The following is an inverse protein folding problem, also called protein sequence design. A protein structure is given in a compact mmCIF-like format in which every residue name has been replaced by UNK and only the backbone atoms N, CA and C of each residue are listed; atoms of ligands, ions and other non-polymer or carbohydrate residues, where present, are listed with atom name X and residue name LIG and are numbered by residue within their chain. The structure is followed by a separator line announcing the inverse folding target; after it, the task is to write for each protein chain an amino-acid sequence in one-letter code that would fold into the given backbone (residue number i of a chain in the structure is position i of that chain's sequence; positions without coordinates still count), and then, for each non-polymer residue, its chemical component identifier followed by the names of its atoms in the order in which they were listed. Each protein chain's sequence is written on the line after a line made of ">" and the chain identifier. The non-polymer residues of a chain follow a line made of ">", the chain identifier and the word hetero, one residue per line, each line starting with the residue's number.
data_IF_527395154594
#
_entry.id   IF_527395154594
#
_cell.length_a   1.000
_cell.length_b   1.000
_cell.length_c   1.000
_cell.angle_alpha   90.00
_cell.angle_beta   90.00
_cell.angle_gamma   90.00
#
_symmetry.space_group_name_H-M   'P 1'
#
loop_
_entity.id
_entity.type
_entity.pdbx_description
1 polymer ?
#
# COMPACT_ATOMS: atom_id res chain seq x y z
N UNK A 1 -17.99 6.97 21.91
CA UNK A 1 -17.02 6.93 20.34
C UNK A 1 -17.09 6.02 19.70
N UNK A 2 -17.59 5.99 18.16
CA UNK A 2 -17.80 5.07 17.13
C UNK A 2 -16.53 5.04 16.65
N UNK A 3 -15.52 4.77 16.95
CA UNK A 3 -14.10 4.58 15.51
C UNK A 3 -15.30 4.22 14.68
N UNK A 4 -14.82 5.46 13.96
CA UNK A 4 -15.43 4.91 12.31
C UNK A 4 -14.52 3.64 11.73
N UNK A 5 -14.98 2.64 11.76
CA UNK A 5 -14.69 1.54 10.89
C UNK A 5 -14.43 1.78 9.42
N UNK A 6 -13.50 2.22 8.82
CA UNK A 6 -13.06 2.89 7.33
C UNK A 6 -13.35 1.03 7.11
N UNK A 7 -14.32 0.99 5.83
CA UNK A 7 -14.87 -0.52 5.17
C UNK A 7 -13.30 -0.59 3.67
N UNK A 8 -13.60 -1.84 3.76
CA UNK A 8 -12.61 -2.12 2.41
C UNK A 8 -12.82 -1.54 1.55
N UNK A 9 -14.20 -1.30 1.04
CA UNK A 9 -14.52 -0.20 -0.14
C UNK A 9 -14.17 1.30 -0.24
N UNK A 10 -14.18 1.71 0.81
CA UNK A 10 -13.95 3.18 0.94
C UNK A 10 -12.27 3.47 0.72
N UNK A 11 -11.26 2.35 0.90
CA UNK A 11 -9.78 2.07 1.22
C UNK A 11 -9.69 2.10 -0.67
N UNK A 12 -10.78 1.18 -1.41
CA UNK A 12 -10.39 0.97 -2.14
C UNK A 12 -10.31 1.92 -2.82
N UNK A 13 -12.13 2.92 -2.67
CA UNK A 13 -12.04 3.93 -3.83
C UNK A 13 -11.06 5.32 -3.79
N UNK A 14 -10.33 4.95 -2.06
CA UNK A 14 -9.00 6.19 -2.20
C UNK A 14 -8.24 6.22 -3.15
N UNK A 15 -7.52 4.48 -3.04
CA UNK A 15 -6.20 4.39 -3.59
C UNK A 15 -6.29 4.28 -4.95
N UNK A 16 -7.65 4.08 -5.83
CA UNK A 16 -7.86 4.67 -7.18
C UNK A 16 -7.96 5.59 -7.32
N UNK A 17 -8.17 6.65 -6.29
CA UNK A 17 -8.31 8.37 -6.20
C UNK A 17 -6.56 8.55 -6.61
N UNK A 18 -5.69 7.79 -6.09
CA UNK A 18 -4.56 8.33 -5.77
C UNK A 18 -3.92 7.49 -6.72
N UNK A 19 -3.97 6.35 -7.23
CA UNK A 19 -3.37 5.65 -8.51
C UNK A 19 -2.04 5.18 -7.85
N UNK A 20 -1.46 5.61 -7.08
CA UNK A 20 -0.02 5.57 -7.44
C UNK A 20 0.09 5.31 -5.25
N UNK A 21 0.50 4.61 -5.39
CA UNK A 21 0.87 4.71 -2.89
C UNK A 21 2.48 4.17 -2.84
N UNK A 22 2.71 5.44 -2.19
CA UNK A 22 4.15 5.34 -1.95
C UNK A 22 4.47 4.15 -1.15
N UNK A 23 5.54 3.32 -1.19
CA UNK A 23 5.52 2.07 0.02
C UNK A 23 7.08 2.58 0.79
N UNK A 24 6.76 2.63 1.80
CA UNK A 24 7.76 3.51 2.35
C UNK A 24 8.84 2.73 3.94
N UNK A 25 10.19 2.69 3.89
CA UNK A 25 10.96 2.31 4.78
C UNK A 25 11.37 3.47 5.60
N UNK A 26 10.84 3.83 7.34
CA UNK A 26 11.46 4.30 7.97
C UNK A 26 12.05 3.95 9.08
N UNK A 27 13.61 4.38 9.14
CA UNK A 27 14.32 3.81 10.00
C UNK A 27 14.27 4.70 11.15
N UNK A 28 13.59 5.76 11.23
CA UNK A 28 14.17 6.76 12.24
C UNK A 28 12.61 7.81 12.65
N UNK A 29 12.08 7.59 13.56
CA UNK A 29 10.57 7.88 13.86
C UNK A 29 11.18 9.54 13.74
N UNK A 30 11.68 10.50 13.73
CA UNK A 30 12.10 11.86 13.94
C UNK A 30 11.71 12.17 11.94
N UNK A 31 11.81 11.00 11.05
CA UNK A 31 11.91 11.30 9.83
C UNK A 31 10.07 11.41 9.29
N UNK A 32 9.75 10.73 10.21
CA UNK A 32 7.78 10.49 9.60
C UNK A 32 6.72 11.79 9.34
N UNK A 33 7.07 12.33 10.46
CA UNK A 33 6.16 13.67 10.06
C UNK A 33 6.39 14.86 9.33
N UNK A 34 8.08 14.86 8.71
CA UNK A 34 8.58 15.78 7.77
C UNK A 34 8.13 14.75 6.34
N UNK A 35 8.43 12.90 6.65
CA UNK A 35 7.96 12.90 4.99
C UNK A 35 5.76 12.69 5.12
N UNK A 36 5.83 12.86 5.89
CA UNK A 36 3.95 13.00 5.85
C UNK A 36 3.60 14.03 4.73
N UNK A 37 4.15 15.29 5.64
CA UNK A 37 4.03 17.00 4.95
C UNK A 37 4.47 17.05 3.86
N UNK A 38 5.68 16.59 3.22
CA UNK A 38 6.28 16.64 2.02
C UNK A 38 4.78 15.84 1.09
N UNK A 39 4.60 14.57 1.24
CA UNK A 39 3.23 13.68 0.10
C UNK A 39 2.01 14.41 0.89
N UNK A 40 1.58 15.39 1.74
CA UNK A 40 0.52 15.83 1.86
C UNK A 40 0.74 17.24 1.20
N UNK A 41 0.87 17.98 1.18
CA UNK A 41 1.48 19.43 0.71
C UNK A 41 1.90 18.97 -0.73
N UNK A 42 2.31 18.22 -1.42
CA UNK A 42 2.58 17.66 -3.03
C UNK A 42 1.59 16.82 -3.54
N UNK A 43 0.49 16.55 -3.22
CA UNK A 43 -1.02 15.95 -3.74
C UNK A 43 -0.74 14.74 -3.52
N UNK A 44 -0.18 13.86 -2.84
CA UNK A 44 -0.21 12.58 -2.56
C UNK A 44 -0.30 11.89 -1.28
N UNK A 45 -1.40 12.81 -0.33
CA UNK A 45 -1.77 12.13 1.12
C UNK A 45 -2.04 10.43 1.18
N UNK A 46 -1.38 9.67 1.08
CA UNK A 46 -1.33 8.16 1.12
C UNK A 46 -0.06 7.94 1.35
N UNK A 47 0.12 6.86 2.26
CA UNK A 47 1.52 5.80 2.69
C UNK A 47 1.01 4.91 2.59
N UNK A 48 2.48 3.89 2.65
CA UNK A 48 1.91 2.52 2.91
C UNK A 48 3.41 2.49 3.57
N UNK A 49 3.43 2.49 5.26
CA UNK A 49 4.64 2.45 5.95
C UNK A 49 5.21 0.34 6.36
N UNK A 50 5.97 -0.06 5.47
CA UNK A 50 6.57 -1.13 6.09
C UNK A 50 6.94 -1.48 7.13
N UNK A 51 6.79 -2.81 8.04
CA UNK A 51 6.89 -3.33 9.01
C UNK A 51 8.26 -3.70 8.92
N UNK A 52 9.23 -3.07 7.93
CA UNK A 52 10.48 -3.82 7.98
C UNK A 52 11.47 -3.49 8.94
N UNK A 53 11.08 -2.41 10.07
CA UNK A 53 12.24 -1.81 10.84
C UNK A 53 10.93 -1.47 12.45
N UNK A 54 11.60 -1.43 13.22
CA UNK A 54 11.18 -1.15 14.49
C UNK A 54 10.53 0.05 14.69
N UNK A 55 10.59 0.92 13.67
CA UNK A 55 10.48 2.43 13.74
C UNK A 55 9.05 3.00 13.18
N UNK A 56 8.09 1.68 12.30
CA UNK A 56 7.32 1.57 11.77
C UNK A 56 6.41 2.12 12.60
N UNK A 57 5.43 1.02 13.63
CA UNK A 57 4.28 1.78 14.41
C UNK A 57 4.29 3.36 15.18
N UNK A 58 5.16 3.42 15.40
CA UNK A 58 5.75 4.88 15.85
C UNK A 58 5.30 6.05 15.03
N UNK A 59 6.28 5.68 13.89
CA UNK A 59 6.39 6.27 12.57
C UNK A 59 4.74 6.34 12.15
N UNK A 60 3.82 5.30 12.03
CA UNK A 60 2.24 5.80 11.82
C UNK A 60 1.95 6.55 12.35
N UNK A 61 2.16 6.22 14.03
CA UNK A 61 1.50 7.04 15.18
C UNK A 61 1.44 8.74 14.73
N UNK A 62 2.72 9.00 14.57
CA UNK A 62 3.09 10.63 14.03
C UNK A 62 2.81 11.34 13.23
N UNK A 63 2.37 10.12 12.66
CA UNK A 63 2.01 10.90 10.78
C UNK A 63 0.34 11.11 11.54
N UNK A 64 0.00 9.80 11.53
CA UNK A 64 -1.55 9.63 12.04
C UNK A 64 -1.62 11.16 12.77
N UNK A 65 -1.15 11.38 13.97
CA UNK A 65 -1.55 13.08 14.94
C UNK A 65 -1.66 13.67 14.10
N UNK A 66 -0.47 14.04 13.19
CA UNK A 66 0.18 15.34 12.69
C UNK A 66 -0.62 15.91 11.44
N UNK A 67 -1.37 14.15 10.28
CA UNK A 67 -2.15 14.44 9.55
C UNK A 67 -3.83 13.21 9.47
N UNK A 68 -4.71 13.74 10.31
CA UNK A 68 -5.48 12.98 10.63
C UNK A 68 -6.00 12.38 9.59
N UNK A 69 -6.12 13.32 8.77
CA UNK A 69 -7.22 12.45 7.32
C UNK A 69 -6.08 12.38 6.29
N UNK A 70 -4.83 11.77 6.40
CA UNK A 70 -4.04 11.25 5.61
C UNK A 70 -4.53 9.88 5.47
N UNK A 71 -4.45 8.86 4.20
CA UNK A 71 -4.71 7.56 4.04
C UNK A 71 -3.40 7.01 4.26
N UNK A 72 -3.22 6.11 5.63
CA UNK A 72 -2.27 5.50 6.11
C UNK A 72 -2.90 4.10 5.87
N UNK A 73 -1.34 3.11 5.12
CA UNK A 73 -1.43 1.99 5.87
C UNK A 73 -0.69 0.83 5.92
N UNK A 74 -0.78 0.05 6.79
CA UNK A 74 0.72 -0.31 6.98
C UNK A 74 1.31 -1.73 6.23
N UNK A 75 2.35 -1.84 5.57
CA UNK A 75 3.05 -2.75 4.75
C UNK A 75 3.87 -4.04 5.27
N UNK A 76 4.13 -5.14 4.33
CA UNK A 76 4.95 -5.99 5.15
C UNK A 76 4.17 -6.40 6.63
N UNK A 77 3.19 -7.05 7.03
CA UNK A 77 2.72 -7.39 8.09
C UNK A 77 2.60 -8.72 8.03
N UNK A 78 3.32 -9.07 9.12
CA UNK A 78 3.41 -11.32 8.65
C UNK A 78 2.64 -11.81 9.55
N UNK A 79 2.73 -11.29 10.81
CA UNK A 79 2.17 -11.53 12.08
C UNK A 79 0.65 -10.30 12.96
N UNK A 80 0.41 -11.67 13.61
CA UNK A 80 -0.83 -11.54 14.13
C UNK A 80 -0.65 -9.77 15.23
N UNK A 81 0.30 -9.91 15.87
CA UNK A 81 1.21 -8.82 16.84
C UNK A 81 0.91 -7.44 15.61
N UNK A 82 1.71 -7.65 14.63
CA UNK A 82 1.92 -6.65 13.76
C UNK A 82 0.60 -5.87 13.53
N UNK A 83 -0.03 -6.97 13.05
CA UNK A 83 -1.61 -5.80 12.84
C UNK A 83 -2.08 -5.31 13.88
N UNK A 84 -2.26 -5.97 15.09
CA UNK A 84 -2.74 -5.16 16.31
C UNK A 84 -1.85 -3.71 16.68
N UNK A 85 -0.51 -3.85 16.64
CA UNK A 85 0.40 -2.56 16.28
C UNK A 85 -0.26 -1.68 15.43
N UNK A 86 0.06 -2.22 14.06
CA UNK A 86 -0.98 -1.16 12.96
C UNK A 86 -2.18 -0.45 13.70
N UNK A 87 -3.07 -1.54 13.68
CA UNK A 87 -4.28 -0.77 14.20
C UNK A 87 -4.34 0.28 15.26
N UNK A 88 -3.39 -0.19 16.15
CA UNK A 88 -3.57 0.82 17.41
C UNK A 88 -2.90 2.19 16.79
N UNK A 89 -1.84 1.94 16.03
CA UNK A 89 -0.87 3.07 15.78
C UNK A 89 -2.00 4.37 14.70
N UNK A 90 -3.12 3.73 14.15
CA UNK A 90 -3.67 4.33 13.59
C UNK A 90 -3.78 4.18 11.90
N UNK A 91 -3.46 2.94 11.49
CA UNK A 91 -3.82 2.37 10.06
C UNK A 91 -4.93 2.24 9.93
N UNK A 92 -5.15 2.24 8.35
CA UNK A 92 -6.58 2.55 7.86
C UNK A 92 -6.66 0.94 7.61
N UNK A 93 -5.44 0.57 6.76
CA UNK A 93 -5.56 -1.07 5.65
C UNK A 93 -4.11 -1.56 6.33
N UNK A 94 -4.15 -2.77 5.59
CA UNK A 94 -2.70 -3.64 6.14
C UNK A 94 -2.76 -4.27 4.87
N UNK A 95 -0.90 -4.06 4.57
CA UNK A 95 -1.28 -4.82 2.96
C UNK A 95 0.34 -6.05 3.51
N UNK A 96 0.23 -7.39 3.02
CA UNK A 96 1.12 -8.58 3.39
C UNK A 96 1.79 -8.71 1.91
N UNK A 97 2.98 -9.17 1.90
CA UNK A 97 3.62 -9.64 0.81
C UNK A 97 3.15 -11.11 0.09
N UNK A 98 2.46 -11.94 0.86
CA UNK A 98 1.78 -13.23 0.94
C UNK A 98 0.76 -13.47 1.44
N UNK A 99 -0.10 -14.46 0.74
CA UNK A 99 -1.19 -14.62 1.28
C UNK A 99 -1.04 -15.62 2.61
N UNK A 100 -1.37 -15.32 3.75
CA UNK A 100 -1.06 -16.10 4.85
C UNK A 100 -2.63 -16.02 5.57
N UNK A 101 -3.52 -16.94 5.36
CA UNK A 101 -5.18 -17.12 5.89
C UNK A 101 -5.14 -16.68 7.44
N UNK A 102 -4.07 -17.90 8.13
CA UNK A 102 -4.11 -16.80 10.06
C UNK A 102 -3.88 -14.77 9.52
N UNK A 103 -3.00 -14.10 9.40
CA UNK A 103 -2.87 -12.73 8.82
C UNK A 103 -4.38 -12.04 8.25
N UNK A 104 -4.96 -12.89 7.37
CA UNK A 104 -6.02 -12.08 6.83
C UNK A 104 -7.14 -12.34 7.53
N UNK A 105 -7.25 -13.53 8.33
CA UNK A 105 -8.54 -13.80 9.47
C UNK A 105 -8.64 -13.00 10.73
N UNK A 106 -7.30 -12.83 11.17
CA UNK A 106 -6.90 -11.61 12.16
C UNK A 106 -7.29 -10.14 11.76
N UNK A 107 -6.97 -9.88 10.64
CA UNK A 107 -7.42 -8.64 10.04
C UNK A 107 -9.25 -8.59 10.16
N UNK A 108 -9.85 -9.41 9.51
CA UNK A 108 -10.95 -9.77 9.31
C UNK A 108 -11.88 -9.74 10.73
N UNK A 109 -11.18 -10.49 12.05
CA UNK A 109 -11.85 -10.49 12.83
C UNK A 109 -11.82 -9.07 13.89
N UNK A 110 -10.81 -8.13 13.22
CA UNK A 110 -10.38 -7.00 14.21
C UNK A 110 -11.38 -5.76 13.42
N UNK A 111 -12.00 -6.03 11.81
CA UNK A 111 -12.61 -5.11 11.17
C UNK A 111 -11.62 -4.54 10.14
N UNK A 112 -10.28 -4.85 10.31
CA UNK A 112 -9.03 -4.16 9.67
C UNK A 112 -9.49 -4.41 7.65
N UNK A 113 -9.30 -3.85 7.31
CA UNK A 113 -9.47 -3.73 5.75
C UNK A 113 -7.74 -4.30 5.41
N UNK A 114 -7.76 -6.02 4.40
CA UNK A 114 -6.59 -6.52 4.25
C UNK A 114 -6.03 -6.61 2.35
N UNK A 115 -5.18 -6.38 2.47
CA UNK A 115 -4.57 -6.34 1.09
C UNK A 115 -3.53 -7.21 0.91
N UNK A 116 -3.85 -8.76 0.88
CA UNK A 116 -3.09 -9.74 0.56
C UNK A 116 -2.06 -9.51 -0.65
N UNK A 117 -0.61 -10.37 -0.51
CA UNK A 117 -0.11 -10.36 -1.80
C UNK A 117 -0.49 -11.88 -2.42
N UNK A 118 -0.43 -12.37 -3.81
CA UNK A 118 -0.53 -13.63 -4.99
C UNK A 118 0.41 -13.13 -6.24
N UNK A 119 0.47 -14.36 -6.47
CA UNK A 119 1.24 -14.35 -7.90
C UNK A 119 0.92 -15.28 -8.52
N UNK A 120 0.04 -16.20 -8.22
CA UNK A 120 -0.99 -17.35 -9.24
C UNK A 120 -2.03 -17.54 -8.72
N UNK A 121 -2.71 -18.77 -10.07
CA UNK A 121 -3.93 -18.83 -9.91
C UNK A 121 -4.55 -19.63 -8.43
N UNK A 122 -3.72 -20.79 -7.20
CA UNK A 122 -4.09 -20.92 -6.39
C UNK A 122 -4.66 -20.20 -5.33
N UNK A 123 -3.39 -19.12 -5.17
CA UNK A 123 -3.47 -18.14 -4.11
C UNK A 123 -4.40 -16.96 -4.58
N UNK A 124 -4.94 -16.97 -5.66
CA UNK A 124 -6.11 -16.20 -5.97
C UNK A 124 -7.56 -16.76 -5.81
N UNK A 125 -7.59 -17.88 -5.92
CA UNK A 125 -8.44 -19.01 -5.23
C UNK A 125 -8.62 -18.77 -3.63
N UNK A 126 -7.44 -18.75 -2.93
CA UNK A 126 -7.49 -18.99 -1.71
C UNK A 126 -7.96 -17.70 -1.16
N UNK A 127 -7.67 -16.65 -1.97
CA UNK A 127 -7.89 -15.32 -1.36
C UNK A 127 -9.68 -14.95 -1.82
N UNK A 128 -10.29 -15.72 -2.66
CA UNK A 128 -11.25 -15.64 -2.92
C UNK A 128 -12.33 -16.61 -2.16
N UNK A 129 -12.08 -17.73 -1.49
CA UNK A 129 -12.49 -18.58 -0.67
C UNK A 129 -12.25 -17.29 1.17
N UNK A 130 -11.41 -16.94 1.02
CA UNK A 130 -11.55 -15.69 1.96
C UNK A 130 -12.32 -14.27 2.51
N UNK A 131 -12.96 -14.05 1.06
CA UNK A 131 -13.94 -13.22 0.77
C UNK A 131 -13.44 -11.84 0.53
N UNK A 132 -11.86 -12.29 -0.31
CA UNK A 132 -11.19 -11.03 -0.96
C UNK A 132 -11.13 -10.79 -2.33
N UNK A 133 -11.25 -9.88 -2.77
CA UNK A 133 -11.15 -9.83 -4.07
C UNK A 133 -10.40 -8.37 -4.89
N UNK A 134 -9.90 -7.66 -4.06
CA UNK A 134 -9.01 -6.62 -3.90
C UNK A 134 -7.73 -7.30 -3.38
N UNK A 135 -6.13 -7.48 -4.46
CA UNK A 135 -5.44 -8.15 -3.84
C UNK A 135 -3.68 -7.53 -4.27
N UNK A 136 -3.20 -7.49 -3.44
CA UNK A 136 -2.12 -7.64 -4.14
C UNK A 136 -1.04 -8.16 -5.07
N UNK A 137 -0.83 -7.45 -6.33
CA UNK A 137 0.29 -8.61 -6.93
C UNK A 137 1.67 -8.55 -6.88
N UNK A 138 2.50 -9.22 -6.00
CA UNK A 138 3.95 -9.26 -5.87
C UNK A 138 4.44 -10.68 -6.09
N UNK A 139 5.91 -10.25 -6.56
CA UNK A 139 6.56 -9.52 -6.58
C UNK A 139 6.16 -8.80 -8.33
N UNK A 140 5.79 -8.14 -8.67
CA UNK A 140 5.54 -7.82 -9.92
C UNK A 140 5.61 -8.52 -11.45
N UNK A 141 7.20 -7.64 -11.55
CA UNK A 141 7.56 -7.66 -12.40
C UNK A 141 8.40 -9.17 -12.57
N UNK A 142 9.25 -9.48 -11.65
CA UNK A 142 9.35 -10.77 -11.29
C UNK A 142 8.41 -11.62 -11.45
N UNK A 143 6.95 -12.15 -11.43
CA UNK A 143 6.44 -12.89 -11.40
C UNK A 143 5.81 -12.77 -12.80
N UNK A 144 6.30 -11.71 -13.75
CA UNK A 144 5.64 -12.36 -15.67
C UNK A 144 5.02 -10.84 -15.42
N UNK A 145 4.76 -9.75 -14.61
CA UNK A 145 4.47 -8.24 -15.25
C UNK A 145 3.20 -8.24 -15.80
N UNK A 146 2.56 -7.36 -16.70
CA UNK A 146 1.60 -7.44 -17.28
C UNK A 146 0.77 -7.95 -17.80
N UNK A 147 1.53 -9.21 -18.34
CA UNK A 147 0.90 -10.54 -19.12
C UNK A 147 0.89 -11.25 -18.11
N UNK A 148 1.06 -11.56 -17.22
CA UNK A 148 0.42 -11.95 -15.70
C UNK A 148 -0.65 -11.39 -15.19
N UNK A 149 -0.53 -10.17 -14.99
CA UNK A 149 -1.87 -9.48 -14.53
C UNK A 149 -3.11 -10.01 -15.30
N UNK A 150 -2.66 -9.76 -16.84
CA UNK A 150 -3.64 -9.60 -17.95
C UNK A 150 -4.20 -11.34 -17.82
N UNK A 151 -3.33 -12.29 -17.33
CA UNK A 151 -3.76 -13.73 -17.28
C UNK A 151 -4.27 -14.58 -15.91
N UNK A 152 -4.12 -13.42 -14.90
CA UNK A 152 -4.69 -14.24 -13.96
C UNK A 152 -6.29 -13.34 -13.86
N UNK A 153 -6.34 -11.66 -14.43
CA UNK A 153 -7.05 -11.39 -14.39
C UNK A 153 -8.52 -11.83 -15.05
N UNK A 154 -8.07 -12.76 -16.40
CA UNK A 154 -9.24 -13.22 -17.24
C UNK A 154 -10.01 -14.21 -16.86
N UNK A 155 -9.58 -15.09 -15.83
CA UNK A 155 -10.64 -16.37 -15.12
C UNK A 155 -11.29 -15.77 -14.28
N UNK A 156 -10.33 -14.59 -13.20
CA UNK A 156 -11.05 -13.97 -12.03
C UNK A 156 -11.69 -12.82 -12.23
N UNK A 157 -12.58 -12.86 -12.63
CA UNK A 157 -13.44 -11.63 -13.14
C UNK A 157 -13.83 -10.38 -12.14
N UNK A 158 -14.15 -10.95 -10.65
CA UNK A 158 -14.49 -10.16 -9.77
C UNK A 158 -13.37 -9.55 -8.71
N UNK A 159 -11.59 -10.06 -9.80
CA UNK A 159 -10.80 -9.58 -8.82
C UNK A 159 -9.85 -8.73 -9.33
N UNK A 160 -9.64 -7.47 -8.46
CA UNK A 160 -8.79 -6.25 -8.91
C UNK A 160 -7.44 -6.23 -8.33
N UNK A 161 -6.00 -5.85 -8.89
CA UNK A 161 -5.16 -5.92 -7.93
C UNK A 161 -4.55 -4.49 -7.83
N UNK A 162 -3.59 -4.54 -6.69
CA UNK A 162 -2.55 -3.32 -6.64
C UNK A 162 -1.24 -3.98 -7.00
N UNK A 163 -0.90 -3.63 -8.14
CA UNK A 163 0.68 -4.41 -8.25
C UNK A 163 1.47 -3.25 -7.90
N UNK A 164 2.52 -4.47 -7.19
CA UNK A 164 3.77 -3.73 -6.85
C UNK A 164 5.18 -4.71 -6.54
N UNK A 165 6.48 -4.38 -7.01
CA UNK A 165 7.41 -4.76 -7.17
C UNK A 165 8.05 -4.11 -8.78
N UNK A 166 9.13 -4.06 -8.72
CA UNK A 166 9.78 -3.17 -10.20
C UNK A 166 8.80 -1.97 -10.69
N UNK A 167 7.95 -1.30 -10.25
CA UNK A 167 7.48 -0.38 -10.97
C UNK A 167 7.17 0.93 -10.47
N UNK A 168 7.70 1.67 -11.45
CA UNK A 168 8.78 3.01 -11.17
C UNK A 168 7.97 3.71 -12.63
N UNK A 169 7.99 5.28 -12.63
CA UNK A 169 7.50 6.07 -14.14
C UNK A 169 7.47 5.11 -15.12
N UNK A 170 8.53 4.54 -15.57
CA UNK A 170 8.99 3.86 -17.08
C UNK A 170 7.68 3.20 -17.23
N UNK A 171 6.52 2.18 -15.80
CA UNK A 171 6.18 1.13 -16.77
C UNK A 171 4.75 1.40 -15.80
N UNK A 172 4.82 2.40 -14.93
CA UNK A 172 3.06 2.25 -13.89
C UNK A 172 1.79 2.92 -14.59
N UNK A 173 1.85 3.64 -16.21
CA UNK A 173 0.76 3.44 -16.12
C UNK A 173 0.14 2.59 -17.20
N UNK A 174 1.05 1.60 -18.38
CA UNK A 174 0.98 1.17 -18.68
C UNK A 174 0.18 -0.62 -17.79
N UNK A 175 0.54 -0.53 -16.30
CA UNK A 175 -0.24 -1.19 -15.54
C UNK A 175 -1.58 -0.51 -15.30
N UNK A 176 -1.30 0.59 -15.02
CA UNK A 176 -2.94 1.46 -14.58
C UNK A 176 -4.04 1.32 -16.02
N UNK A 177 -3.27 0.91 -17.46
CA UNK A 177 -4.08 1.36 -18.28
C UNK A 177 -5.31 -0.34 -18.30
N UNK A 178 -4.67 -0.88 -17.32
CA UNK A 178 -5.60 -2.33 -17.06
C UNK A 178 -6.68 -2.21 -16.43
N UNK A 179 -7.76 -2.95 -16.87
CA UNK A 179 -9.36 -2.62 -16.49
C UNK A 179 -8.69 -3.27 -15.27
N UNK A 180 -9.36 -2.96 -13.80
CA UNK A 180 -9.20 -3.74 -13.08
C UNK A 180 -7.93 -3.61 -11.85
N UNK A 181 -6.98 -2.37 -12.18
CA UNK A 181 -5.99 -2.41 -11.64
C UNK A 181 -6.05 -0.97 -10.56
N UNK A 182 -6.27 -1.04 -9.66
CA UNK A 182 -7.13 0.17 -9.04
C UNK A 182 -5.57 1.26 -8.63
N UNK A 183 -4.90 0.48 -8.78
CA UNK A 183 -3.38 1.71 -8.21
C UNK A 183 -2.70 0.68 -8.06
N UNK A 184 -0.75 1.26 -8.37
CA UNK A 184 0.42 0.52 -7.67
C UNK A 184 1.56 1.14 -6.63
N UNK A 185 2.07 0.21 -6.17
CA UNK A 185 2.80 0.13 -5.39
C UNK A 185 4.52 1.16 -5.67
N UNK A 186 4.79 1.84 -5.67
CA UNK A 186 5.78 2.22 -5.99
C UNK A 186 7.24 2.98 -4.91
N UNK A 187 8.23 2.97 -4.66
CA UNK A 187 9.09 3.61 -4.01
C UNK A 187 10.19 4.54 -4.59
N UNK A 188 10.14 4.69 -5.67
CA UNK A 188 11.29 5.78 -6.34
C UNK A 188 11.32 6.84 -6.36
N UNK A 189 9.81 7.44 -5.64
CA UNK A 189 9.46 8.50 -5.14
C UNK A 189 9.51 8.87 -3.51
N UNK A 190 10.02 8.07 -3.24
CA UNK A 190 10.04 7.94 -1.03
C UNK A 190 11.41 6.65 -1.31
N UNK A 191 12.51 7.16 -1.64
CA UNK A 191 13.61 5.82 -1.71
C UNK A 191 14.39 6.21 -0.16
N UNK A 192 14.41 4.86 0.22
CA UNK A 192 15.08 5.37 1.66
C UNK A 192 16.28 5.72 1.53
N UNK A 193 17.18 6.20 0.66
CA UNK A 193 18.27 6.81 0.52
C UNK A 193 18.07 8.12 1.09
N UNK A 194 17.28 8.85 0.29
CA UNK A 194 16.39 10.09 0.25
C UNK A 194 15.58 10.62 1.66
N UNK A 195 14.99 9.80 1.89
CA UNK A 195 14.62 9.73 3.66
C UNK A 195 15.60 9.70 4.56
N UNK A 196 16.65 8.56 4.81
CA UNK A 196 17.68 8.99 5.45
C UNK A 196 18.57 10.05 5.43
N UNK A 197 18.54 10.79 4.20
CA UNK A 197 19.46 11.81 3.94
C UNK A 197 18.73 13.11 3.70
N UNK A 198 17.71 12.73 4.28
CA UNK A 198 16.61 14.11 4.54
C UNK A 198 16.08 15.01 3.41
N UNK A 199 16.52 14.25 2.12
CA UNK A 199 16.24 15.32 0.64
C UNK A 199 15.24 15.53 0.46
N UNK A 200 14.13 16.53 1.54
CA UNK A 200 12.73 16.45 1.43
C UNK A 200 12.01 16.91 0.12
N UNK A 201 13.18 17.99 -0.45
CA UNK A 201 12.93 18.99 -1.84
C UNK A 201 13.18 18.31 -2.86
N UNK A 202 13.99 16.82 -2.99
CA UNK A 202 13.72 15.82 -3.97
C UNK A 202 12.50 15.11 -3.93
N UNK A 203 12.26 14.25 -2.35
CA UNK A 203 11.17 13.88 -2.68
C UNK A 203 9.84 14.93 -3.02
N UNK A 204 9.37 16.39 -2.95
CA UNK A 204 8.59 16.71 -2.92
C UNK A 204 8.50 16.64 -4.58
N UNK A 205 9.60 16.83 -5.44
CA UNK A 205 9.81 16.70 -6.84
C UNK A 205 9.29 15.74 -7.44
N UNK A 206 9.72 14.45 -6.89
CA UNK A 206 9.44 12.93 -7.63
C UNK A 206 8.34 12.93 -7.20
N UNK A 207 7.65 13.07 -6.13
CA UNK A 207 6.19 13.02 -5.64
C UNK A 207 4.84 14.18 -6.54
N UNK A 208 5.66 15.56 -6.62
CA UNK A 208 4.73 16.03 -7.96
C UNK A 208 4.89 15.95 -9.47
N UNK A 209 5.92 15.02 -9.32
CA UNK A 209 6.13 14.59 -11.11
C UNK A 209 4.97 12.79 -10.84
N UNK A 210 5.52 12.10 -9.92
CA UNK A 210 4.43 11.22 -9.93
C UNK A 210 2.89 11.28 -10.42
N UNK A 211 2.76 11.88 -9.13
CA UNK A 211 0.69 13.12 -9.03
C UNK A 211 0.73 13.49 -10.54
N UNK A 212 1.81 14.00 -11.06
CA UNK A 212 1.08 14.32 -12.94
C UNK A 212 1.40 13.10 -13.92
N UNK A 213 2.22 12.26 -13.46
CA UNK A 213 2.29 11.35 -14.26
C UNK A 213 1.34 10.35 -14.61
N UNK A 214 0.78 9.79 -13.90
CA UNK A 214 -0.85 9.34 -13.88
C UNK A 214 -2.06 9.74 -13.52
N UNK A 215 -1.98 11.09 -13.79
CA UNK A 215 -3.17 11.90 -13.81
C UNK A 215 -3.75 11.58 -15.17
#
# INVERSE_FOLDING_TARGET
>A
IMSLQVTSQEIINKLQQFKVVPVIQINKVEHAVPLAKVLVENGLPVAEVTFRTEAAADAIRAMREAYPDMCIGAGTVLTSEQIDLAKEAGSEFVVAPGLNPNTVRRCQEIGMPVVPGVNNPSQVEQALELGLTFLKFFPAEASGGISMVKSLLAPYVDVSFMPTGGIGKHNINDYLAIDRVICCGGTWMVAPTLIENEQWDEIAKLVQEAVAHVA
#
